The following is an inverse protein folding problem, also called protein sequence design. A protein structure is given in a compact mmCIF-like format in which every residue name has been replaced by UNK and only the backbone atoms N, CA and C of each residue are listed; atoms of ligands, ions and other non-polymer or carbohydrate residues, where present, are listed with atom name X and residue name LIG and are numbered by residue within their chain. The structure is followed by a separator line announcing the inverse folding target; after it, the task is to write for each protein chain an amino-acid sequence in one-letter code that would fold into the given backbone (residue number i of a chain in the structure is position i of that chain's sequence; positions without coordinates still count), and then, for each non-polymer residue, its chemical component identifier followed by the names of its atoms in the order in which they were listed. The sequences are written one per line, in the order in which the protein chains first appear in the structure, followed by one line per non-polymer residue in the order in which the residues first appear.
data_IF_993247014700
#
_entry.id   IF_993247014700
#
_cell.length_a   1.000
_cell.length_b   1.000
_cell.length_c   1.000
_cell.angle_alpha   90.00
_cell.angle_beta   90.00
_cell.angle_gamma   90.00
#
_symmetry.space_group_name_H-M   'P 1'
#
loop_
_entity.id
_entity.type
_entity.pdbx_description
1 polymer ?
#
# COMPACT_ATOMS: atom_id res chain seq x y z
N UNK A 1 -10.55 -96.22 20.29
CA UNK A 1 -9.52 -95.22 20.78
C UNK A 1 -8.00 -94.51 20.08
N UNK A 2 -7.78 -93.79 20.62
CA UNK A 2 -5.75 -92.81 20.08
C UNK A 2 -6.56 -91.80 18.96
N UNK A 3 -6.63 -90.64 20.08
CA UNK A 3 -6.61 -89.52 19.15
C UNK A 3 -4.66 -88.97 18.88
N UNK A 4 -4.71 -89.23 17.59
CA UNK A 4 -3.14 -88.80 16.93
C UNK A 4 -3.15 -87.53 17.07
N UNK A 5 -1.90 -87.05 18.27
CA UNK A 5 -1.82 -85.87 18.16
C UNK A 5 -1.10 -85.47 17.10
N UNK A 6 -1.22 -85.04 15.93
CA UNK A 6 -0.56 -83.99 14.88
C UNK A 6 0.81 -83.60 15.79
N UNK A 7 1.89 -83.93 15.32
CA UNK A 7 2.90 -83.11 15.63
C UNK A 7 3.41 -82.45 14.76
N UNK A 8 3.07 -80.89 15.56
CA UNK A 8 3.75 -79.83 14.95
C UNK A 8 5.20 -79.57 15.35
N UNK A 9 6.24 -79.36 13.87
CA UNK A 9 7.60 -79.43 14.03
C UNK A 9 7.82 -78.21 14.17
N UNK A 10 7.04 -76.87 14.55
CA UNK A 10 7.01 -75.60 15.31
C UNK A 10 7.35 -75.93 16.71
N UNK A 11 6.72 -76.73 17.49
CA UNK A 11 6.88 -76.84 19.01
C UNK A 11 7.99 -77.34 19.35
N UNK A 12 9.07 -78.45 19.12
CA UNK A 12 10.80 -78.25 19.22
C UNK A 12 10.82 -77.08 18.76
N UNK A 13 10.91 -76.01 17.80
CA UNK A 13 11.63 -75.03 17.82
C UNK A 13 11.03 -73.73 18.99
N UNK A 14 10.20 -73.68 19.01
CA UNK A 14 9.89 -72.77 20.48
C UNK A 14 10.16 -73.68 21.90
N UNK A 15 10.29 -74.42 22.25
CA UNK A 15 11.10 -75.24 23.27
C UNK A 15 12.69 -75.13 23.10
N UNK A 16 12.94 -75.21 21.95
CA UNK A 16 14.47 -74.74 21.81
C UNK A 16 14.43 -73.22 22.34
N UNK A 17 13.86 -72.56 21.52
CA UNK A 17 14.02 -71.20 22.01
C UNK A 17 14.09 -70.74 23.61
N UNK A 18 12.74 -71.69 23.86
CA UNK A 18 12.75 -71.04 25.61
C UNK A 18 13.89 -71.26 26.38
N UNK A 19 13.99 -72.82 26.01
CA UNK A 19 15.44 -73.15 26.61
C UNK A 19 16.76 -72.44 26.38
N UNK A 20 17.03 -71.73 25.54
CA UNK A 20 17.96 -70.72 25.02
C UNK A 20 17.90 -69.54 25.91
N UNK A 21 16.66 -69.29 25.51
CA UNK A 21 16.36 -67.58 26.26
C UNK A 21 16.46 -68.01 27.76
N UNK A 22 16.07 -68.77 28.57
CA UNK A 22 16.55 -69.27 30.27
C UNK A 22 17.69 -69.45 30.28
N UNK A 23 18.77 -69.63 29.49
CA UNK A 23 20.19 -69.90 29.55
C UNK A 23 20.96 -68.74 29.56
N UNK A 24 20.43 -67.95 28.53
CA UNK A 24 21.25 -66.68 28.45
C UNK A 24 20.78 -65.68 29.23
N UNK A 25 19.23 -65.83 29.92
CA UNK A 25 18.77 -64.66 30.96
C UNK A 25 19.38 -65.29 32.42
N UNK A 26 19.46 -66.25 32.42
CA UNK A 26 20.37 -66.95 33.63
C UNK A 26 21.58 -66.40 33.68
N UNK A 27 22.34 -66.51 32.50
CA UNK A 27 23.98 -66.00 32.28
C UNK A 27 23.68 -64.55 32.77
N UNK A 28 22.83 -63.49 32.51
CA UNK A 28 22.89 -62.20 31.90
C UNK A 28 22.30 -62.03 33.75
N UNK A 29 21.88 -62.31 34.42
CA UNK A 29 21.39 -62.30 35.67
C UNK A 29 22.69 -62.65 36.51
N UNK A 30 23.51 -63.68 36.38
CA UNK A 30 24.61 -63.77 37.13
C UNK A 30 25.86 -62.93 36.51
N UNK A 31 25.74 -62.47 35.43
CA UNK A 31 26.65 -61.10 35.38
C UNK A 31 26.29 -60.13 36.09
N UNK A 32 24.85 -59.59 36.08
CA UNK A 32 24.36 -58.62 36.15
C UNK A 32 24.45 -58.64 37.46
N UNK A 33 24.33 -59.52 38.58
CA UNK A 33 24.10 -59.49 39.85
C UNK A 33 25.29 -59.35 40.92
N UNK A 34 27.08 -60.00 40.05
CA UNK A 34 28.06 -59.45 39.77
C UNK A 34 28.31 -58.56 39.81
N UNK A 35 28.70 -57.16 41.05
CA UNK A 35 29.24 -56.18 40.97
C UNK A 35 30.40 -55.18 40.76
N UNK A 36 31.59 -56.49 40.62
CA UNK A 36 32.69 -55.92 40.03
C UNK A 36 32.45 -55.79 38.58
N UNK A 37 31.53 -57.11 37.95
CA UNK A 37 31.38 -57.55 36.62
C UNK A 37 30.76 -55.75 36.00
N UNK A 38 29.63 -55.36 36.90
CA UNK A 38 28.80 -54.23 36.33
C UNK A 38 29.75 -53.04 36.64
N UNK A 39 30.48 -53.12 37.93
CA UNK A 39 31.52 -51.95 37.79
C UNK A 39 32.88 -51.29 36.53
N UNK A 40 32.94 -52.81 36.22
CA UNK A 40 34.41 -53.23 35.37
C UNK A 40 33.74 -52.49 33.72
N UNK A 41 32.25 -53.35 33.65
CA UNK A 41 31.43 -52.74 32.42
C UNK A 41 31.28 -51.81 32.31
N UNK A 42 30.46 -50.56 33.40
CA UNK A 42 30.50 -49.08 33.54
C UNK A 42 31.43 -49.02 33.22
N UNK A 43 32.48 -48.74 33.48
CA UNK A 43 34.12 -48.58 33.25
C UNK A 43 34.27 -48.70 31.68
N UNK A 44 33.95 -49.87 31.31
CA UNK A 44 34.76 -49.93 29.91
C UNK A 44 33.45 -49.18 28.75
N UNK A 45 32.18 -49.03 29.39
CA UNK A 45 31.32 -48.22 28.82
C UNK A 45 31.52 -47.05 28.63
N UNK A 46 31.80 -46.60 29.88
CA UNK A 46 32.47 -44.69 29.92
C UNK A 46 33.58 -44.53 28.91
N UNK A 47 34.82 -45.24 29.13
CA UNK A 47 35.91 -45.36 28.72
C UNK A 47 35.39 -45.31 26.42
N UNK A 48 34.33 -46.22 26.40
CA UNK A 48 34.12 -46.59 25.10
C UNK A 48 33.64 -45.24 24.86
N UNK A 49 32.35 -44.57 25.46
CA UNK A 49 32.15 -43.22 25.20
C UNK A 49 32.67 -42.32 25.16
N UNK A 50 33.90 -41.98 25.42
CA UNK A 50 34.90 -41.37 25.29
C UNK A 50 35.93 -41.13 24.08
N UNK A 51 35.74 -42.31 23.56
CA UNK A 51 36.27 -42.71 22.10
C UNK A 51 35.16 -42.16 21.62
N UNK A 52 33.66 -42.81 21.77
CA UNK A 52 32.60 -42.53 20.76
C UNK A 52 32.79 -40.74 20.52
N UNK A 53 32.81 -39.91 21.79
CA UNK A 53 32.62 -38.57 21.07
C UNK A 53 33.88 -38.18 20.60
N UNK A 54 35.28 -38.57 20.95
CA UNK A 54 36.39 -38.18 20.02
C UNK A 54 36.08 -38.36 18.43
N UNK A 55 35.72 -39.32 18.05
CA UNK A 55 35.14 -40.12 17.02
C UNK A 55 34.29 -38.93 15.97
N UNK A 56 33.32 -38.86 17.21
CA UNK A 56 32.27 -37.53 16.52
C UNK A 56 32.94 -36.58 16.15
N UNK A 57 33.82 -35.86 16.78
CA UNK A 57 34.51 -34.42 16.75
C UNK A 57 35.10 -34.58 15.42
N UNK A 58 36.01 -35.76 15.48
CA UNK A 58 37.28 -36.05 14.21
C UNK A 58 36.26 -35.72 13.34
N UNK A 59 35.04 -36.95 12.95
CA UNK A 59 34.11 -36.81 12.29
C UNK A 59 34.18 -35.21 11.13
N UNK A 60 33.42 -34.69 11.96
CA UNK A 60 33.80 -33.14 11.02
C UNK A 60 35.24 -32.67 10.31
N UNK A 61 35.98 -33.20 11.09
CA UNK A 61 37.36 -32.20 10.66
C UNK A 61 37.76 -33.48 9.80
N UNK A 62 36.88 -34.62 9.48
CA UNK A 62 37.46 -35.47 8.43
C UNK A 62 36.34 -35.29 7.15
N UNK A 63 35.45 -34.66 7.61
CA UNK A 63 34.21 -34.37 6.09
C UNK A 63 34.73 -32.55 5.68
N UNK A 64 35.34 -32.05 7.14
CA UNK A 64 35.94 -30.94 6.15
C UNK A 64 37.23 -31.32 5.25
N UNK A 65 38.01 -32.36 5.63
CA UNK A 65 38.76 -32.63 4.54
C UNK A 65 38.15 -33.28 3.10
N UNK A 66 36.92 -34.50 3.02
CA UNK A 66 36.75 -34.78 2.11
C UNK A 66 35.63 -33.93 1.69
N UNK A 67 35.76 -32.85 1.90
CA UNK A 67 34.39 -31.73 1.30
C UNK A 67 32.79 -32.73 1.33
N UNK A 68 32.58 -33.11 2.49
CA UNK A 68 31.05 -34.31 2.84
C UNK A 68 30.42 -33.04 3.58
N UNK A 69 29.03 -32.64 3.22
CA UNK A 69 28.25 -31.99 4.38
C UNK A 69 28.32 -32.06 5.59
N UNK A 70 28.43 -31.74 6.75
CA UNK A 70 28.18 -31.91 8.07
C UNK A 70 26.99 -31.80 8.34
N UNK A 71 26.34 -32.53 9.18
CA UNK A 71 25.25 -32.48 10.26
C UNK A 71 24.77 -30.63 10.67
N UNK A 72 26.04 -30.00 10.75
CA UNK A 72 26.22 -28.73 10.82
C UNK A 72 25.68 -27.69 9.72
N UNK A 73 26.23 -27.85 8.53
CA UNK A 73 26.49 -27.40 7.33
C UNK A 73 24.84 -27.47 6.67
N UNK A 74 24.20 -28.99 6.63
CA UNK A 74 22.99 -29.15 7.01
C UNK A 74 22.01 -28.34 7.53
N UNK A 75 22.42 -28.20 8.57
CA UNK A 75 21.30 -27.84 9.65
C UNK A 75 21.63 -26.18 9.02
N UNK A 76 22.55 -25.50 8.92
CA UNK A 76 22.77 -24.35 8.64
C UNK A 76 22.02 -23.84 7.45
N UNK A 77 22.01 -24.24 6.44
CA UNK A 77 21.60 -24.27 5.03
C UNK A 77 20.06 -24.46 5.42
N UNK A 78 19.07 -25.08 5.89
CA UNK A 78 18.04 -25.53 6.44
C UNK A 78 17.42 -23.96 7.27
N UNK A 79 18.39 -23.70 8.08
CA UNK A 79 18.22 -22.27 8.51
C UNK A 79 18.24 -20.97 7.61
N UNK A 80 19.18 -21.02 6.79
CA UNK A 80 19.15 -20.07 6.08
C UNK A 80 17.97 -20.28 5.19
N UNK A 81 17.70 -21.26 4.72
CA UNK A 81 16.10 -21.60 3.57
C UNK A 81 14.97 -20.70 4.44
N UNK A 82 14.71 -21.66 5.57
CA UNK A 82 13.86 -20.68 6.54
C UNK A 82 13.98 -19.23 6.71
N UNK A 83 14.66 -18.39 6.76
CA UNK A 83 15.54 -17.44 6.75
C UNK A 83 15.24 -16.75 5.58
N UNK A 84 15.18 -17.33 4.56
CA UNK A 84 15.47 -16.66 3.44
C UNK A 84 13.50 -16.58 3.01
N UNK A 85 13.31 -17.77 3.22
CA UNK A 85 11.60 -18.04 3.05
C UNK A 85 10.83 -17.13 4.24
N UNK A 86 11.03 -16.38 5.47
CA UNK A 86 10.19 -15.43 6.02
C UNK A 86 10.92 -13.97 5.46
N UNK A 87 11.79 -13.62 4.90
CA UNK A 87 12.43 -12.90 4.32
C UNK A 87 11.16 -12.34 2.84
N UNK A 88 11.04 -13.80 1.71
CA UNK A 88 10.04 -13.53 0.49
C UNK A 88 8.96 -13.22 0.96
N UNK A 89 8.48 -13.67 2.12
CA UNK A 89 7.15 -13.50 2.70
C UNK A 89 6.45 -11.83 3.29
N UNK A 90 7.92 -11.79 3.50
CA UNK A 90 8.01 -9.72 4.44
C UNK A 90 7.86 -9.26 3.01
N UNK A 91 9.16 -9.45 1.91
CA UNK A 91 8.75 -8.69 0.55
C UNK A 91 7.52 -8.83 0.43
N UNK A 92 6.78 -10.05 -0.42
CA UNK A 92 5.64 -10.81 -0.77
C UNK A 92 4.27 -9.50 -0.26
N UNK A 93 4.19 -9.14 1.04
CA UNK A 93 3.27 -8.65 1.89
C UNK A 93 3.58 -7.31 1.58
N UNK A 94 4.97 -6.35 1.07
CA UNK A 94 5.56 -4.99 0.89
C UNK A 94 4.59 -5.05 -0.71
N UNK A 95 5.13 -5.88 -1.48
CA UNK A 95 4.48 -5.84 -2.74
C UNK A 95 2.85 -5.55 -2.60
N UNK A 96 2.74 -6.30 -2.13
CA UNK A 96 1.15 -6.10 -1.83
C UNK A 96 0.33 -5.23 -1.75
N UNK A 97 1.13 -4.67 -0.32
CA UNK A 97 0.68 -2.97 0.08
C UNK A 97 0.92 -1.77 -0.82
N UNK A 98 2.33 -1.84 -1.82
CA UNK A 98 2.72 -1.47 -2.51
C UNK A 98 1.57 -1.31 -3.69
N UNK A 99 1.19 -2.12 -4.03
CA UNK A 99 0.29 -2.17 -5.28
C UNK A 99 -1.33 -1.81 -4.64
N UNK A 100 -1.17 -1.99 -3.27
CA UNK A 100 -2.63 -1.17 -3.11
C UNK A 100 -2.64 0.12 -2.65
N UNK A 101 -1.43 0.49 -2.71
CA UNK A 101 -1.43 1.84 -2.42
C UNK A 101 -1.39 2.62 -3.68
N UNK A 102 -0.58 1.81 -4.90
CA UNK A 102 -0.74 2.77 -6.22
C UNK A 102 -2.28 2.45 -6.60
N UNK A 103 -2.87 1.44 -6.44
CA UNK A 103 -4.50 1.50 -7.03
C UNK A 103 -4.86 2.54 -6.78
N UNK A 104 -4.96 2.58 -5.21
CA UNK A 104 -5.45 3.86 -4.31
C UNK A 104 -5.32 5.38 -4.90
N UNK A 105 -3.96 5.05 -4.94
CA UNK A 105 -3.58 6.53 -5.68
C UNK A 105 -4.19 7.13 -6.81
N UNK A 106 -4.33 5.59 -7.85
CA UNK A 106 -4.39 5.67 -9.35
C UNK A 106 -6.20 6.33 -9.32
N UNK A 107 -7.22 5.61 -8.11
CA UNK A 107 -7.97 6.20 -8.04
C UNK A 107 -8.72 7.78 -7.73
N UNK A 108 -7.57 8.02 -6.66
CA UNK A 108 -7.86 9.16 -6.30
C UNK A 108 -7.14 10.16 -7.33
N UNK A 109 -6.51 10.17 -7.71
CA UNK A 109 -6.10 10.73 -9.32
C UNK A 109 -6.68 10.88 -10.23
N UNK A 110 -8.17 10.07 -10.93
CA UNK A 110 -9.30 9.49 -11.54
C UNK A 110 -10.04 10.49 -10.70
N UNK A 111 -10.22 10.50 -9.86
CA UNK A 111 -11.98 11.80 -9.24
C UNK A 111 -10.85 12.58 -9.25
N UNK A 112 -10.05 13.11 -8.84
CA UNK A 112 -9.13 14.49 -9.15
C UNK A 112 -8.95 14.95 -10.54
N UNK A 113 -8.98 14.31 -11.58
CA UNK A 113 -8.80 14.82 -12.95
C UNK A 113 -11.04 15.01 -13.60
N UNK A 114 -11.70 14.54 -12.85
CA UNK A 114 -12.93 14.80 -12.90
C UNK A 114 -13.15 15.84 -12.19
N UNK A 115 -12.91 16.13 -11.03
CA UNK A 115 -12.83 17.44 -10.42
C UNK A 115 -12.70 18.82 -11.56
N UNK A 116 -10.99 18.02 -11.90
CA UNK A 116 -10.35 18.97 -12.86
C UNK A 116 -11.29 19.31 -13.97
N UNK A 117 -11.88 18.95 -14.75
CA UNK A 117 -12.54 18.73 -15.73
C UNK A 117 -14.29 19.54 -15.24
N UNK A 118 -14.75 19.13 -14.32
CA UNK A 118 -16.11 20.31 -13.97
C UNK A 118 -15.60 21.44 -14.00
N UNK A 119 -14.25 21.61 -13.40
CA UNK A 119 -14.09 23.28 -13.15
C UNK A 119 -13.92 23.51 -14.39
N UNK A 120 -12.98 23.18 -15.47
CA UNK A 120 -12.92 23.32 -16.68
C UNK A 120 -14.00 23.81 -17.51
N UNK A 121 -15.25 22.75 -17.14
CA UNK A 121 -16.47 23.08 -18.46
C UNK A 121 -17.17 24.33 -17.35
N UNK A 122 -16.87 24.37 -15.70
CA UNK A 122 -17.86 25.60 -15.24
C UNK A 122 -17.10 26.38 -15.74
N UNK A 123 -15.87 26.81 -15.82
CA UNK A 123 -15.16 28.16 -16.25
C UNK A 123 -15.15 28.77 -18.10
N UNK A 124 -15.38 27.36 -18.80
CA UNK A 124 -15.82 27.27 -19.82
C UNK A 124 -17.14 28.22 -20.10
N UNK A 125 -18.43 27.59 -19.34
CA UNK A 125 -19.77 28.13 -19.24
C UNK A 125 -19.70 29.57 -18.69
N UNK A 126 -19.04 29.51 -17.90
CA UNK A 126 -19.14 31.53 -16.91
C UNK A 126 -17.85 32.41 -18.03
N UNK A 127 -17.19 31.93 -19.07
CA UNK A 127 -16.36 32.41 -19.76
C UNK A 127 -17.56 33.04 -20.76
N UNK A 128 -18.24 31.39 -21.58
CA UNK A 128 -19.33 31.86 -22.78
C UNK A 128 -20.51 32.80 -22.36
N UNK A 129 -20.44 32.84 -20.56
CA UNK A 129 -21.56 33.98 -20.28
C UNK A 129 -21.58 35.76 -20.07
N UNK A 130 -20.28 35.65 -19.50
CA UNK A 130 -18.91 37.05 -19.80
C UNK A 130 -18.86 37.34 -21.02
N UNK A 131 -18.64 36.85 -22.02
CA UNK A 131 -18.41 36.81 -23.42
C UNK A 131 -20.43 37.70 -24.14
N UNK A 132 -21.43 36.88 -23.60
CA UNK A 132 -22.27 37.43 -24.21
C UNK A 132 -22.74 38.70 -22.94
N UNK A 133 -22.53 38.70 -21.82
CA UNK A 133 -23.00 39.99 -21.15
C UNK A 133 -21.92 41.44 -21.45
N UNK A 134 -20.81 41.24 -21.58
CA UNK A 134 -19.92 41.84 -22.57
C UNK A 134 -20.32 42.66 -23.60
N UNK A 135 -21.15 41.19 -25.00
CA UNK A 135 -21.34 42.31 -25.98
C UNK A 135 -22.72 42.71 -25.73
N UNK A 136 -23.70 42.13 -24.51
CA UNK A 136 -25.02 43.27 -24.26
C UNK A 136 -24.63 44.23 -23.48
N UNK A 137 -23.39 44.44 -22.65
CA UNK A 137 -22.85 45.58 -22.15
C UNK A 137 -22.41 47.25 -23.11
N UNK A 138 -21.46 46.33 -24.60
CA UNK A 138 -21.10 47.13 -25.60
C UNK A 138 -22.45 47.80 -26.26
N UNK A 139 -23.45 46.87 -26.51
CA UNK A 139 -24.85 47.35 -27.53
C UNK A 139 -25.48 48.38 -26.38
N UNK A 140 -25.50 48.39 -24.94
CA UNK A 140 -26.05 49.40 -23.89
C UNK A 140 -25.28 50.47 -24.44
N UNK A 141 -23.80 50.46 -24.25
CA UNK A 141 -23.13 51.63 -23.90
C UNK A 141 -22.86 52.68 -25.54
N UNK A 142 -23.34 51.91 -27.10
CA UNK A 142 -23.92 52.45 -28.09
C UNK A 142 -24.71 53.19 -27.88
N UNK A 143 -25.96 52.16 -27.23
CA UNK A 143 -26.93 53.47 -27.23
C UNK A 143 -26.82 54.32 -26.60
N UNK A 144 -26.12 54.01 -24.73
CA UNK A 144 -26.24 55.14 -24.20
C UNK A 144 -25.16 56.34 -25.05
N UNK A 145 -24.54 56.32 -25.85
CA UNK A 145 -23.69 57.19 -26.70
C UNK A 145 -24.59 57.91 -27.79
N UNK A 146 -25.43 56.91 -28.57
CA UNK A 146 -26.65 57.26 -29.56
C UNK A 146 -27.32 58.48 -28.72
N UNK A 147 -28.15 58.33 -27.26
CA UNK A 147 -28.92 58.89 -26.53
C UNK A 147 -28.37 60.19 -26.07
N UNK A 148 -27.04 59.89 -25.40
CA UNK A 148 -26.31 61.15 -24.96
C UNK A 148 -26.29 62.31 -26.87
N UNK A 149 -25.35 61.34 -27.91
CA UNK A 149 -25.84 62.52 -29.31
C UNK A 149 -27.20 63.24 -29.05
N UNK A 150 -28.35 62.19 -29.37
CA UNK A 150 -29.88 62.80 -29.34
C UNK A 150 -30.08 64.03 -28.15
N UNK A 151 -29.98 63.69 -27.00
CA UNK A 151 -30.01 65.24 -25.68
C UNK A 151 -29.19 65.99 -25.91
N UNK A 152 -27.82 65.40 -26.98
CA UNK A 152 -26.84 67.35 -27.30
C UNK A 152 -27.67 67.81 -28.36
N UNK A 153 -28.37 66.83 -29.05
CA UNK A 153 -29.06 67.63 -30.21
C UNK A 153 -30.38 68.36 -29.70
N UNK A 154 -31.12 67.56 -29.03
CA UNK A 154 -32.31 68.06 -28.21
C UNK A 154 -31.84 69.55 -27.58
N UNK A 155 -31.48 69.20 -27.01
CA UNK A 155 -30.20 70.53 -25.97
C UNK A 155 -29.82 72.19 -26.99
N UNK A 156 -29.07 72.01 -28.27
CA UNK A 156 -29.19 72.86 -29.11
C UNK A 156 -29.84 72.92 -30.12
N UNK A 157 -31.27 72.45 -30.05
CA UNK A 157 -32.96 72.71 -30.51
C UNK A 157 -33.21 73.70 -29.28
N UNK A 158 -33.37 73.05 -28.15
CA UNK A 158 -33.70 73.95 -27.31
C UNK A 158 -33.13 75.47 -26.94
N UNK A 159 -31.78 75.43 -27.60
CA UNK A 159 -31.46 76.64 -26.75
C UNK A 159 -31.44 77.27 -28.71
N UNK A 160 -31.58 77.07 -29.86
CA UNK A 160 -31.97 78.23 -30.74
C UNK A 160 -33.53 78.09 -30.77
N UNK A 161 -34.46 77.59 -29.97
CA UNK A 161 -35.48 78.21 -29.91
C UNK A 161 -35.76 79.15 -28.59
N UNK A 162 -35.02 79.29 -27.73
CA UNK A 162 -34.61 80.19 -27.08
C UNK A 162 -34.51 81.60 -27.41
N UNK A 163 -33.67 81.35 -28.39
CA UNK A 163 -32.80 82.59 -29.29
C UNK A 163 -33.82 82.85 -30.08
N UNK A 164 -34.80 82.44 -30.57
CA UNK A 164 -36.15 82.71 -31.21
C UNK A 164 -37.06 83.40 -30.53
N UNK A 165 -37.15 83.20 -29.00
CA UNK A 165 -38.32 83.72 -28.49
C UNK A 165 -37.81 85.12 -27.29
N UNK A 166 -36.60 86.10 -27.62
CA UNK A 166 -35.97 86.98 -27.21
C UNK A 166 -36.05 88.24 -28.27
N UNK A 167 -36.54 88.22 -29.22
CA UNK A 167 -36.34 90.31 -29.81
C UNK A 167 -37.71 90.44 -29.44
N UNK A 168 -38.92 90.61 -28.65
CA UNK A 168 -39.94 91.67 -28.69
C UNK A 168 -40.84 92.36 -27.30
N UNK A 169 -39.50 92.81 -27.00
CA UNK A 169 -39.99 93.06 -25.46
C UNK A 169 -38.49 94.74 -25.24
N UNK A 170 -38.29 95.63 -26.36
CA UNK A 170 -37.84 96.82 -25.65
C UNK A 170 -38.27 98.00 -27.42
N UNK A 171 -39.38 98.05 -27.84
CA UNK A 171 -40.14 99.24 -28.06
C UNK A 171 -41.64 99.63 -27.33
N UNK A 172 -41.61 101.02 -26.56
CA UNK A 172 -42.47 101.53 -26.04
C UNK A 172 -42.70 102.43 -24.54
N UNK A 173 -41.18 103.36 -24.51
CA UNK A 173 -41.26 103.73 -23.38
C UNK A 173 -40.57 105.04 -23.53
N UNK A 174 -40.63 105.86 -24.95
CA UNK A 174 -41.08 107.29 -25.55
C UNK A 174 -42.32 108.34 -25.72
N UNK A 175 -42.91 108.30 -24.42
CA UNK A 175 -43.57 109.95 -24.56
C UNK A 175 -44.13 110.14 -23.63
N UNK A 176 -44.29 111.23 -23.01
CA UNK A 176 -44.77 112.36 -21.98
C UNK A 176 -44.57 112.62 -20.41
N UNK A 177 -43.58 113.15 -20.11
CA UNK A 177 -43.90 114.38 -19.71
C UNK A 177 -42.52 115.34 -19.43
N UNK A 178 -42.34 116.57 -20.20
CA UNK A 178 -42.54 117.75 -19.81
C UNK A 178 -41.47 118.19 -18.76
N UNK A 179 -40.57 119.04 -19.21
CA UNK A 179 -39.44 119.64 -17.89
C UNK A 179 -40.43 120.90 -17.12
N UNK A 180 -38.88 121.09 -16.54
CA UNK A 180 -38.62 122.78 -16.01
C UNK A 180 -37.60 122.65 -15.23
N UNK A 181 -36.72 122.97 -15.20
CA UNK A 181 -35.75 124.24 -14.53
C UNK A 181 -35.95 123.83 -12.99
N UNK A 182 -34.22 124.37 -12.69
CA UNK A 182 -33.75 124.96 -12.33
C UNK A 182 -31.92 124.61 -11.43
#
# INVERSE_FOLDING_TARGET
MSNEKIYDPFVGLIQLSEMWDKQLTGLLYNLTDNKEFVRTASLGINTYSFYLERLRKDQEVFASLLNIPTKKDVANAAKLSIQTEEKIDILEEQIWKLQDNVSSITKENVGMFEEILNIVLQMKNKFQQMSQELAETQKMNTDLQEFRKEVERGLIEIRREKQKKEPEKKQNKELVLTGINK
#
